data_IF_981237750646
#
_entry.id   IF_981237750646
#
_cell.length_a   1.000
_cell.length_b   1.000
_cell.length_c   1.000
_cell.angle_alpha   90.00
_cell.angle_beta   90.00
_cell.angle_gamma   90.00
#
_symmetry.space_group_name_H-M   'P 1'
#
loop_
_entity.id
_entity.type
_entity.pdbx_description
1 polymer ?
#
# COMPACT_ATOMS: atom_id res chain seq x y z
N UNK A 1 13.11 -11.56 10.22
CA UNK A 1 11.73 -10.92 9.31
C UNK A 1 11.29 -10.37 10.94
N UNK A 2 10.70 -8.39 10.46
CA UNK A 2 10.49 -7.66 11.47
C UNK A 2 9.60 -8.00 12.12
N UNK A 3 9.51 -7.74 13.66
CA UNK A 3 8.40 -7.51 14.31
C UNK A 3 6.91 -6.27 14.38
N UNK A 4 6.35 -7.39 13.15
CA UNK A 4 5.19 -6.62 12.85
C UNK A 4 3.87 -7.53 14.04
N UNK A 5 3.47 -6.63 14.40
CA UNK A 5 2.61 -6.93 15.60
C UNK A 5 0.89 -7.52 15.18
N UNK A 6 1.06 -7.23 13.85
CA UNK A 6 -0.26 -7.90 12.79
C UNK A 6 0.17 -9.33 12.11
N UNK A 7 -0.77 -10.02 12.14
CA UNK A 7 -0.66 -11.44 11.34
C UNK A 7 -0.53 -11.33 9.88
N UNK A 8 0.79 -11.71 9.51
CA UNK A 8 0.85 -11.83 7.95
C UNK A 8 0.36 -12.69 7.25
N UNK A 9 -0.86 -12.97 6.44
CA UNK A 9 -1.32 -13.90 5.81
C UNK A 9 -0.54 -14.13 3.75
N UNK A 10 -0.46 -15.32 3.07
CA UNK A 10 0.23 -15.03 1.62
C UNK A 10 -1.07 -16.28 1.52
N UNK A 11 -1.68 -15.77 0.38
CA UNK A 11 -2.91 -16.55 -0.16
C UNK A 11 -1.95 -16.91 -2.16
N UNK A 12 -1.37 -18.17 -2.04
CA UNK A 12 -0.51 -18.26 -2.99
C UNK A 12 -1.57 -18.94 -4.19
N UNK A 13 -2.61 -19.01 -4.48
CA UNK A 13 -3.37 -19.35 -5.39
C UNK A 13 -4.16 -18.18 -6.43
N UNK A 14 -3.83 -16.47 -5.44
CA UNK A 14 -4.58 -15.57 -6.23
C UNK A 14 -6.22 -15.47 -6.20
N UNK A 15 -6.93 -16.25 -5.54
CA UNK A 15 -8.17 -16.62 -5.78
C UNK A 15 -8.79 -15.30 -5.04
N UNK A 16 -8.37 -15.33 -3.60
CA UNK A 16 -8.65 -13.81 -2.90
C UNK A 16 -8.38 -12.73 -3.42
N UNK A 17 -7.45 -12.31 -3.97
CA UNK A 17 -7.07 -11.22 -5.06
C UNK A 17 -7.94 -10.94 -6.01
N UNK A 18 -8.74 -12.21 -6.81
CA UNK A 18 -9.68 -11.93 -7.83
C UNK A 18 -11.54 -11.45 -7.06
N UNK A 19 -11.54 -12.58 -6.60
CA UNK A 19 -12.64 -12.50 -5.84
C UNK A 19 -12.86 -10.91 -5.10
N UNK A 20 -11.81 -10.69 -4.87
CA UNK A 20 -11.92 -9.41 -4.11
C UNK A 20 -12.04 -8.44 -5.26
N UNK A 21 -11.36 -8.22 -6.67
CA UNK A 21 -11.43 -7.45 -7.40
C UNK A 21 -10.63 -6.77 -7.97
N UNK A 22 -9.19 -6.79 -7.60
CA UNK A 22 -8.28 -5.92 -7.46
C UNK A 22 -7.36 -5.87 -8.89
N UNK A 23 -6.76 -4.86 -9.12
CA UNK A 23 -6.57 -4.53 -10.57
C UNK A 23 -5.02 -4.95 -10.61
N UNK A 24 -4.77 -5.76 -11.70
CA UNK A 24 -3.25 -5.60 -12.34
C UNK A 24 -3.01 -4.92 -13.20
N UNK A 25 -2.17 -3.78 -12.86
CA UNK A 25 -1.43 -3.18 -14.37
C UNK A 25 0.05 -2.57 -13.91
N UNK A 26 0.82 -2.18 -14.30
CA UNK A 26 2.15 -1.27 -13.87
C UNK A 26 1.31 0.08 -14.22
N UNK A 27 0.61 1.00 -14.63
CA UNK A 27 0.48 1.92 -14.71
C UNK A 27 0.98 2.62 -13.45
N UNK A 28 1.90 4.11 -13.61
CA UNK A 28 2.42 4.81 -12.19
C UNK A 28 1.50 5.84 -11.31
N UNK A 29 0.11 5.81 -12.53
CA UNK A 29 -1.10 7.02 -12.07
C UNK A 29 -0.13 8.80 -12.84
N UNK A 30 -1.30 9.31 -13.40
CA UNK A 30 -1.15 10.65 -13.72
C UNK A 30 -0.92 11.44 -12.18
N UNK A 31 -1.44 11.47 -10.93
CA UNK A 31 -1.45 11.96 -9.78
C UNK A 31 -0.28 11.57 -9.16
N UNK A 32 0.03 12.61 -8.70
CA UNK A 32 1.40 12.49 -7.66
C UNK A 32 1.38 12.77 -6.35
N UNK A 33 1.22 11.74 -5.30
CA UNK A 33 1.23 11.63 -4.37
C UNK A 33 2.02 12.82 -3.05
N UNK A 34 1.46 13.57 -2.31
CA UNK A 34 1.91 15.04 -1.98
C UNK A 34 3.73 14.26 -1.12
N UNK A 35 3.75 13.24 -0.48
CA UNK A 35 4.49 12.82 0.04
C UNK A 35 5.81 12.60 -0.79
N UNK A 36 5.59 12.18 -2.35
CA UNK A 36 6.52 11.59 -3.32
C UNK A 36 7.13 13.04 -3.56
N UNK A 37 8.73 12.82 -3.28
CA UNK A 37 10.09 13.90 -3.35
C UNK A 37 10.14 13.29 -5.38
N UNK A 38 10.49 14.17 -6.28
CA UNK A 38 10.85 13.69 -7.41
C UNK A 38 12.39 12.94 -7.88
N UNK A 39 13.19 13.10 -6.77
CA UNK A 39 14.43 12.54 -6.07
C UNK A 39 14.09 10.92 -5.91
N UNK A 40 13.47 10.42 -5.09
CA UNK A 40 12.37 9.21 -4.07
C UNK A 40 11.92 8.42 -5.98
N UNK A 41 11.40 9.00 -6.58
CA UNK A 41 10.55 8.01 -7.57
C UNK A 41 11.32 7.67 -9.00
N UNK A 42 13.00 8.31 -8.89
CA UNK A 42 14.00 8.02 -9.99
C UNK A 42 14.19 6.98 -9.30
N UNK A 43 15.01 7.13 -8.06
CA UNK A 43 15.70 6.01 -6.76
C UNK A 43 14.44 4.68 -7.53
N UNK A 44 13.51 4.32 -7.13
CA UNK A 44 12.25 3.44 -7.18
C UNK A 44 12.02 3.11 -8.48
N UNK A 45 11.76 3.79 -9.82
CA UNK A 45 12.13 2.73 -11.16
C UNK A 45 13.35 1.85 -11.15
N UNK A 46 14.36 3.21 -10.87
CA UNK A 46 15.46 2.57 -10.84
C UNK A 46 16.09 0.98 -9.93
N UNK A 47 15.50 0.90 -8.98
CA UNK A 47 15.53 -0.43 -7.95
C UNK A 47 14.69 -1.35 -9.26
N UNK A 48 13.26 -1.00 -9.36
CA UNK A 48 12.19 -1.79 -10.18
C UNK A 48 13.26 -2.60 -11.33
N UNK A 49 13.61 -1.53 -12.49
CA UNK A 49 14.34 -2.18 -13.33
C UNK A 49 15.87 -3.13 -12.80
N UNK A 50 16.71 -2.71 -11.77
CA UNK A 50 17.25 -3.23 -11.56
C UNK A 50 16.77 -4.28 -10.86
N UNK A 51 16.11 -4.64 -10.26
CA UNK A 51 15.82 -5.98 -9.71
C UNK A 51 15.17 -6.06 -10.53
N UNK A 52 14.10 -6.60 -11.66
CA UNK A 52 14.42 -6.83 -12.65
C UNK A 52 15.04 -7.69 -13.42
N UNK A 53 15.62 -6.74 -13.60
CA UNK A 53 17.14 -7.59 -14.55
C UNK A 53 18.02 -8.28 -13.62
N UNK A 54 18.01 -8.16 -12.72
CA UNK A 54 19.02 -9.66 -11.93
C UNK A 54 18.49 -10.35 -11.67
N UNK A 55 17.54 -11.03 -13.25
CA UNK A 55 17.59 -12.41 -13.46
C UNK A 55 16.36 -13.55 -12.90
N UNK A 56 16.70 -14.83 -12.63
CA UNK A 56 16.00 -15.74 -12.18
C UNK A 56 14.79 -15.84 -10.83
N UNK A 57 15.67 -15.17 -9.77
CA UNK A 57 15.42 -14.80 -8.62
C UNK A 57 14.07 -13.75 -8.17
N UNK A 58 14.10 -12.99 -9.61
CA UNK A 58 13.03 -11.72 -9.56
C UNK A 58 11.84 -12.31 -10.12
N UNK A 59 11.66 -13.52 -10.06
CA UNK A 59 10.38 -14.23 -10.67
C UNK A 59 9.71 -14.92 -9.31
N UNK A 60 10.30 -14.81 -8.09
CA UNK A 60 10.05 -15.33 -7.00
C UNK A 60 8.59 -14.31 -6.15
N UNK A 61 9.07 -13.59 -6.61
CA UNK A 61 8.41 -12.24 -5.68
C UNK A 61 6.21 -12.52 -6.14
N UNK A 62 6.20 -13.20 -6.97
CA UNK A 62 5.14 -13.41 -7.58
C UNK A 62 4.63 -12.67 -8.84
N UNK A 63 3.59 -11.89 -9.19
CA UNK A 63 3.13 -11.26 -10.55
C UNK A 63 2.90 -9.71 -9.87
N UNK A 64 4.58 -9.33 -10.83
CA UNK A 64 4.69 -7.41 -10.04
C UNK A 64 3.47 -6.72 -10.37
N UNK A 65 2.30 -7.27 -11.77
CA UNK A 65 1.42 -6.19 -11.75
C UNK A 65 0.72 -6.25 -11.32
N UNK A 66 0.46 -6.86 -10.49
CA UNK A 66 -0.94 -7.14 -9.09
C UNK A 66 -0.68 -5.52 -7.95
N UNK A 67 -1.53 -5.04 -8.43
CA UNK A 67 -1.56 -3.73 -7.11
C UNK A 67 -2.75 -4.19 -6.43
N UNK A 68 -2.40 -3.55 -4.94
CA UNK A 68 -2.75 -3.98 -3.91
C UNK A 68 -4.10 -2.80 -3.68
N UNK A 69 -4.48 -2.72 -2.56
CA UNK A 69 -5.62 -2.09 -1.64
C UNK A 69 -5.92 -2.23 -0.12
N UNK A 70 -7.21 -1.95 0.22
CA UNK A 70 -7.48 -1.79 1.45
C UNK A 70 -9.02 -2.10 1.67
N UNK A 71 -9.29 -2.88 2.54
CA UNK A 71 -10.70 -3.30 2.79
C UNK A 71 -10.46 -3.40 4.41
N UNK A 72 -12.06 -2.50 4.29
CA UNK A 72 -12.51 -2.42 6.12
C UNK A 72 -13.78 -3.33 5.56
N UNK A 73 -13.51 -4.48 6.60
CA UNK A 73 -14.57 -5.80 7.03
C UNK A 73 -15.27 -5.63 8.34
N UNK A 74 -16.64 -5.37 8.44
CA UNK A 74 -17.38 -5.45 10.02
C UNK A 74 -18.16 -6.37 9.75
N UNK A 75 -18.32 -7.26 10.60
CA UNK A 75 -19.29 -8.55 10.81
C UNK A 75 -19.25 -9.64 9.75
N UNK A 76 -18.27 -9.55 8.95
CA UNK A 76 -17.59 -10.94 7.74
C UNK A 76 -18.39 -9.81 6.00
N UNK A 77 -18.76 -8.61 6.36
CA UNK A 77 -18.76 -7.47 5.34
C UNK A 77 -17.86 -6.54 5.01
N UNK A 78 -18.02 -6.33 3.83
CA UNK A 78 -16.82 -4.94 2.75
C UNK A 78 -17.88 -3.80 3.58
N UNK A 79 -16.95 -3.17 4.34
CA UNK A 79 -18.26 -1.77 4.77
C UNK A 79 -17.63 -0.69 3.82
N UNK A 80 -16.25 -0.77 3.33
CA UNK A 80 -15.81 -0.08 2.69
C UNK A 80 -14.12 -0.55 1.57
N UNK A 81 -13.43 -0.25 0.56
CA UNK A 81 -12.56 -0.22 0.21
C UNK A 81 -11.96 0.47 -0.62
N UNK A 82 -11.09 0.69 -0.76
CA UNK A 82 -10.19 1.43 -1.82
C UNK A 82 -9.28 0.15 -2.54
N UNK A 83 -9.78 0.42 -3.87
CA UNK A 83 -8.89 -0.59 -4.90
C UNK A 83 -8.33 0.83 -5.51
N UNK A 84 -6.73 -0.10 -5.25
CA UNK A 84 -5.35 1.35 -5.91
C UNK A 84 -5.78 0.75 -7.57
N UNK A 85 -5.85 1.77 -8.27
CA UNK A 85 -5.77 1.96 -9.69
C UNK A 85 -4.61 1.94 -10.26
N UNK A 86 -3.24 2.02 -10.31
CA UNK A 86 -2.20 2.33 -10.42
C UNK A 86 -1.44 2.06 -8.51
N UNK A 87 -0.20 1.86 -9.48
CA UNK A 87 1.13 1.54 -7.87
C UNK A 87 1.44 2.41 -7.34
N UNK A 88 0.54 3.76 -7.03
CA UNK A 88 1.13 5.10 -6.69
C UNK A 88 -0.55 5.36 -5.86
N UNK A 89 -1.16 5.01 -5.92
CA UNK A 89 -2.80 5.04 -5.76
C UNK A 89 -3.05 4.50 -4.26
N UNK A 90 -2.44 4.93 -3.33
CA UNK A 90 -2.93 4.75 -2.05
C UNK A 90 -3.83 5.32 -0.96
N UNK A 91 -4.41 4.83 -0.13
CA UNK A 91 -4.99 5.64 0.20
C UNK A 91 -4.54 5.99 1.17
N UNK A 92 -4.93 7.81 1.53
CA UNK A 92 -3.94 8.47 2.29
C UNK A 92 -4.24 8.27 4.28
N UNK A 93 -3.74 8.57 4.95
CA UNK A 93 -3.60 8.28 6.29
C UNK A 93 -5.26 9.11 6.67
N UNK A 94 -5.40 10.38 6.00
CA UNK A 94 -6.58 10.97 6.55
C UNK A 94 -7.72 10.32 6.13
N UNK A 95 -7.65 9.58 4.98
CA UNK A 95 -9.23 9.10 4.55
C UNK A 95 -8.97 8.13 5.78
N UNK A 96 -7.91 7.26 5.73
CA UNK A 96 -8.60 5.95 7.00
C UNK A 96 -8.64 6.31 8.27
N UNK A 97 -8.65 7.09 8.58
CA UNK A 97 -9.14 8.36 10.05
C UNK A 97 -10.18 8.36 9.85
N UNK A 98 -11.32 9.03 9.17
CA UNK A 98 -12.25 9.19 8.70
C UNK A 98 -12.98 7.96 8.42
N UNK A 99 -12.81 7.31 7.61
CA UNK A 99 -13.33 5.72 7.65
C UNK A 99 -13.71 4.85 8.74
N UNK A 100 -12.61 4.90 9.97
CA UNK A 100 -12.52 4.50 10.99
C UNK A 100 -13.23 5.31 12.13
N UNK A 101 -13.03 6.63 11.85
CA UNK A 101 -13.93 7.66 13.02
C UNK A 101 -12.78 7.67 13.93
N UNK A 102 -11.42 7.64 13.67
CA UNK A 102 -10.70 7.81 14.75
C UNK A 102 -9.94 9.24 14.53
N UNK A 103 -10.57 10.20 16.01
CA UNK A 103 -10.10 11.56 15.93
C UNK A 103 -8.73 11.83 16.40
N UNK A 104 -7.66 12.96 15.96
CA UNK A 104 -6.56 12.75 16.13
C UNK A 104 -6.55 13.03 17.69
N UNK A 105 -5.65 12.23 19.02
CA UNK A 105 -5.27 12.93 19.94
C UNK A 105 -3.79 14.03 19.53
N UNK A 106 -4.83 15.83 19.86
CA UNK A 106 -3.92 16.32 19.95
C UNK A 106 -2.68 16.52 21.17
N UNK A 107 -1.44 15.67 20.37
CA UNK A 107 -0.64 16.52 21.54
C UNK A 107 -0.25 17.69 22.23
N UNK A 108 -0.47 17.93 23.28
CA UNK A 108 -0.13 19.09 23.99
C UNK A 108 0.99 19.22 24.13
N UNK A 109 1.34 20.37 23.96
CA UNK A 109 2.85 20.85 23.65
C UNK A 109 3.42 20.70 25.34
N UNK A 110 4.31 19.99 25.51
CA UNK A 110 4.82 20.24 27.00
C UNK A 110 5.81 21.35 26.99
N UNK A 111 5.84 21.79 27.59
CA UNK A 111 7.16 22.98 27.27
C UNK A 111 8.31 22.62 27.49
N UNK A 112 9.27 23.27 27.56
CA UNK A 112 10.73 23.34 27.75
C UNK A 112 10.87 23.71 28.61
N UNK A 113 11.77 22.93 30.00
CA UNK A 113 11.61 23.53 31.31
C UNK A 113 13.01 22.88 31.70
N UNK A 114 14.43 22.74 31.90
CA UNK A 114 15.75 22.88 32.52
C UNK A 114 16.84 23.03 31.93
#
# INVERSE_FOLDING_TARGET
MAGCAYPLYAEPTRKIYDILGMTSNLALGATKPRYLQKSTLVTTLQSIVRTVSAGRDALKGGDFKQIGGEFLFESGEVKWCHRMENTRDHAELEVLREVLGVEEEKKGGGEAGA
#
